data_IF_312155976578
#
_entry.id   IF_312155976578
#
_cell.length_a   1.000
_cell.length_b   1.000
_cell.length_c   1.000
_cell.angle_alpha   90.00
_cell.angle_beta   90.00
_cell.angle_gamma   90.00
#
_symmetry.space_group_name_H-M   'P 1'
#
loop_
_entity.id
_entity.type
_entity.pdbx_description
1 polymer ?
#
# COMPACT_ATOMS: atom_id res chain seq x y z
N UNK A 1 -2.14 12.49 9.36
CA UNK A 1 -1.25 11.50 10.45
C UNK A 1 -2.18 10.14 10.49
N UNK A 2 -2.94 9.75 11.12
CA UNK A 2 -3.60 8.49 11.30
C UNK A 2 -4.13 8.09 9.82
N UNK A 3 -4.93 9.27 8.91
CA UNK A 3 -5.11 8.24 8.02
C UNK A 3 -4.05 7.54 7.03
N UNK A 4 -2.36 7.77 7.24
CA UNK A 4 -1.96 7.34 6.56
C UNK A 4 -1.22 6.25 7.12
N UNK A 5 -1.28 6.36 8.58
CA UNK A 5 -1.20 4.80 9.39
C UNK A 5 -2.14 3.17 8.73
N UNK A 6 -3.21 4.17 8.10
CA UNK A 6 -4.71 3.07 8.23
C UNK A 6 -3.62 2.71 6.52
N UNK A 7 -3.57 3.61 5.85
CA UNK A 7 -3.24 3.11 4.61
C UNK A 7 -2.01 1.90 4.38
N UNK A 8 -0.89 2.36 5.74
CA UNK A 8 0.24 1.32 5.60
C UNK A 8 -0.26 0.62 6.16
N UNK A 9 -1.03 0.22 7.02
CA UNK A 9 -1.53 -1.04 7.92
C UNK A 9 -2.02 -1.80 6.78
N UNK A 10 -3.01 -1.24 5.94
CA UNK A 10 -3.60 -2.09 5.29
C UNK A 10 -2.41 -2.36 3.88
N UNK A 11 -1.65 -1.68 3.98
CA UNK A 11 -0.36 -2.79 2.85
C UNK A 11 0.20 -3.21 3.50
N UNK A 12 0.58 -3.28 4.51
CA UNK A 12 1.28 -4.33 5.26
C UNK A 12 0.36 -5.63 5.27
N UNK A 13 -1.06 -5.70 5.89
CA UNK A 13 -1.37 -6.56 6.06
C UNK A 13 -1.48 -7.49 4.96
N UNK A 14 -2.09 -6.49 3.52
CA UNK A 14 -2.14 -7.27 2.18
C UNK A 14 -1.07 -7.71 1.92
N UNK A 15 0.09 -7.28 2.14
CA UNK A 15 1.55 -7.98 1.58
C UNK A 15 1.82 -9.27 2.02
N UNK A 16 1.43 -9.28 3.60
CA UNK A 16 1.84 -10.53 4.01
C UNK A 16 0.47 -11.52 4.08
N UNK A 17 -0.42 -11.23 3.65
CA UNK A 17 -1.61 -12.43 3.56
C UNK A 17 -1.55 -13.19 2.13
N UNK A 18 -1.38 -11.93 0.87
CA UNK A 18 -2.44 -11.94 -0.23
C UNK A 18 -1.00 -11.87 -0.72
N UNK A 19 0.60 -11.51 -0.51
CA UNK A 19 1.71 -11.59 -1.32
C UNK A 19 2.07 -10.04 -2.36
N UNK A 20 3.12 -9.89 -1.94
CA UNK A 20 3.49 -8.51 -2.74
C UNK A 20 2.70 -7.49 -3.90
N UNK A 21 2.15 -8.62 -4.88
CA UNK A 21 1.26 -7.70 -5.93
C UNK A 21 0.51 -6.97 -5.09
N UNK A 22 -0.19 -7.26 -3.90
CA UNK A 22 -1.63 -7.06 -3.16
C UNK A 22 -1.36 -5.67 -2.47
N UNK A 23 0.14 -4.61 -1.78
CA UNK A 23 0.57 -3.82 -2.25
C UNK A 23 0.09 -2.80 -2.20
N UNK A 24 -0.47 -2.87 -3.75
CA UNK A 24 -1.36 -1.62 -4.30
C UNK A 24 -2.29 -1.24 -3.77
N UNK A 25 -3.06 -2.09 -2.85
CA UNK A 25 -4.40 -2.09 -1.70
C UNK A 25 -4.23 -1.12 -0.76
N UNK A 26 -3.09 -0.90 -0.60
CA UNK A 26 -2.87 0.23 0.73
C UNK A 26 -2.31 1.72 0.30
N UNK A 27 -1.53 1.28 -1.16
CA UNK A 27 -1.64 2.97 -1.79
C UNK A 27 -3.45 3.42 -1.93
N UNK A 28 -4.00 2.69 -2.49
CA UNK A 28 -5.81 2.76 -2.98
C UNK A 28 -6.33 3.17 -1.41
N UNK A 29 -6.29 2.55 -0.29
CA UNK A 29 -6.60 3.21 1.23
C UNK A 29 -6.09 4.56 0.94
N UNK A 30 -5.04 5.01 1.11
CA UNK A 30 -4.08 5.99 1.31
C UNK A 30 -4.75 7.21 0.82
N UNK A 31 -4.91 6.69 -0.91
CA UNK A 31 -5.52 7.87 -1.83
C UNK A 31 -6.81 8.25 -1.65
N UNK A 32 -8.06 7.10 -1.29
CA UNK A 32 -9.02 7.57 -0.56
C UNK A 32 -9.03 8.51 0.36
N UNK A 33 -8.23 8.19 1.38
CA UNK A 33 -8.70 9.23 2.73
C UNK A 33 -7.82 10.31 2.12
N UNK A 34 -6.79 10.58 1.24
CA UNK A 34 -5.71 11.73 0.97
C UNK A 34 -5.71 11.99 0.12
N UNK A 35 -7.10 12.91 -0.53
CA UNK A 35 -7.11 13.52 -2.05
C UNK A 35 -6.34 14.01 -2.85
N UNK A 36 -6.12 15.06 -1.95
CA UNK A 36 -5.21 16.59 -2.48
C UNK A 36 -3.75 15.67 -3.00
N UNK A 37 -3.15 14.91 -2.23
CA UNK A 37 -1.71 14.30 -2.73
C UNK A 37 -1.85 13.10 -2.27
N UNK A 38 -2.79 12.35 -2.97
CA UNK A 38 -3.26 10.96 -3.23
C UNK A 38 -2.02 10.21 -3.72
N UNK A 39 -1.37 10.73 -4.51
CA UNK A 39 0.31 10.11 -5.46
C UNK A 39 0.71 9.85 -4.41
N UNK A 40 1.46 11.28 -3.17
CA UNK A 40 2.79 11.20 -2.32
C UNK A 40 1.74 10.00 -1.11
N UNK A 41 1.12 10.66 -0.78
CA UNK A 41 -0.13 9.29 0.51
C UNK A 41 0.44 7.92 0.03
N UNK A 42 0.02 7.66 -1.33
CA UNK A 42 0.01 5.91 -1.55
C UNK A 42 1.67 5.63 -1.60
N UNK A 43 2.63 6.63 -2.10
CA UNK A 43 3.84 6.61 -2.65
C UNK A 43 4.38 6.49 -1.52
N UNK A 44 4.44 7.09 -0.24
CA UNK A 44 4.61 6.91 0.96
C UNK A 44 4.20 6.06 1.51
N UNK A 45 2.76 5.66 1.58
CA UNK A 45 2.45 4.49 2.75
C UNK A 45 2.54 2.98 2.15
N UNK A 46 2.98 3.06 0.43
CA UNK A 46 3.33 1.74 -0.07
C UNK A 46 4.87 1.64 0.39
N UNK A 47 5.71 2.61 -0.23
CA UNK A 47 7.25 2.88 -0.26
C UNK A 47 8.09 2.79 1.22
N UNK A 48 7.34 3.53 2.12
CA UNK A 48 7.61 3.27 3.67
C UNK A 48 7.54 1.72 4.21
N UNK A 49 5.74 0.66 3.36
CA UNK A 49 6.01 -0.41 4.37
C UNK A 49 6.99 -1.27 3.15
N UNK A 50 7.34 -1.06 2.07
CA UNK A 50 8.60 -1.68 1.53
C UNK A 50 9.69 -1.47 2.43
N UNK A 51 10.32 -0.57 2.40
CA UNK A 51 11.29 -0.14 3.11
C UNK A 51 11.90 -0.11 4.77
N UNK A 52 10.61 -0.84 5.16
CA UNK A 52 10.71 -1.08 7.14
C UNK A 52 10.61 -2.70 6.17
N UNK A 53 9.80 -3.39 5.24
CA UNK A 53 10.43 -4.75 4.99
C UNK A 53 11.76 -5.66 4.83
N UNK A 54 12.25 -4.41 3.70
CA UNK A 54 14.12 -4.60 3.73
C UNK A 54 14.34 -4.38 4.58
N UNK A 55 14.60 -3.47 5.70
CA UNK A 55 15.21 -3.01 6.60
C UNK A 55 15.14 -4.49 7.69
N UNK A 56 13.75 -4.72 8.24
CA UNK A 56 13.53 -5.90 8.86
C UNK A 56 14.19 -7.09 8.51
N UNK A 57 14.19 -7.52 6.98
CA UNK A 57 14.97 -8.71 6.50
C UNK A 57 16.79 -8.46 6.83
N UNK A 58 17.22 -7.28 6.76
CA UNK A 58 18.37 -6.94 6.84
C UNK A 58 18.61 -7.38 8.76
N UNK A 59 17.84 -7.08 8.99
CA UNK A 59 18.14 -6.91 11.16
C UNK A 59 17.93 -8.42 11.42
N UNK A 60 16.85 -9.08 10.99
CA UNK A 60 16.45 -10.81 11.35
C UNK A 60 17.32 -11.27 10.71
N UNK A 61 17.67 -11.47 9.43
CA UNK A 61 18.61 -12.60 8.65
C UNK A 61 19.52 -11.65 7.68
N UNK A 62 20.88 -10.42 8.57
CA UNK A 62 21.40 -10.15 7.84
C UNK A 62 22.20 -11.24 6.72
N UNK A 63 22.96 -12.33 7.06
CA UNK A 63 23.37 -13.14 6.30
C UNK A 63 23.35 -13.80 5.30
N UNK A 64 21.88 -14.63 5.38
CA UNK A 64 21.20 -14.74 3.60
C UNK A 64 20.81 -13.68 3.05
N UNK A 65 20.48 -12.28 3.72
CA UNK A 65 19.70 -11.36 2.64
C UNK A 65 20.97 -10.90 1.80
N UNK A 66 22.21 -11.17 2.61
CA UNK A 66 23.28 -10.46 1.65
C UNK A 66 23.45 -11.50 0.99
N UNK A 67 23.61 -13.18 0.90
CA UNK A 67 23.79 -14.11 -0.30
C UNK A 67 22.71 -13.28 -0.65
N UNK A 68 21.63 -13.67 -0.70
CA UNK A 68 20.63 -13.48 -1.57
C UNK A 68 20.92 -12.55 -2.69
N UNK A 69 21.04 -11.36 -2.10
CA UNK A 69 21.50 -10.08 -2.69
C UNK A 69 22.72 -10.16 -3.83
N UNK A 70 23.97 -11.25 -3.50
CA UNK A 70 24.75 -11.38 -4.04
C UNK A 70 24.58 -12.19 -5.39
N UNK A 71 23.90 -13.30 -5.10
CA UNK A 71 23.22 -14.50 -6.10
C UNK A 71 22.44 -13.67 -7.02
N UNK A 72 21.25 -13.09 -6.68
CA UNK A 72 20.84 -11.71 -7.63
C UNK A 72 21.17 -10.75 -8.51
N UNK A 73 22.23 -9.79 -7.89
CA UNK A 73 23.31 -9.10 -8.41
C UNK A 73 23.67 -9.86 -9.90
N UNK A 74 24.09 -11.17 -9.06
CA UNK A 74 25.00 -12.54 -10.40
C UNK A 74 24.24 -12.25 -11.61
N UNK A 75 22.63 -12.46 -10.96
CA UNK A 75 22.14 -12.95 -11.84
C UNK A 75 21.24 -11.74 -13.08
N UNK A 76 21.72 -10.67 -12.81
CA UNK A 76 20.90 -9.77 -13.23
C UNK A 76 22.79 -8.95 -14.30
N UNK A 77 23.36 -9.71 -14.09
CA UNK A 77 24.93 -9.35 -14.55
C UNK A 77 25.94 -8.74 -14.21
N UNK A 78 25.93 -8.87 -12.85
CA UNK A 78 27.07 -8.40 -11.96
C UNK A 78 26.36 -7.30 -11.73
N UNK A 79 25.50 -7.12 -11.75
CA UNK A 79 24.69 -5.65 -10.81
C UNK A 79 24.90 -5.37 -9.19
N UNK A 80 25.57 -4.71 -8.67
CA UNK A 80 25.78 -4.49 -7.16
C UNK A 80 24.33 -4.96 -6.32
N UNK A 81 24.62 -6.08 -5.62
CA UNK A 81 23.40 -6.47 -4.84
C UNK A 81 22.64 -5.08 -3.64
N UNK A 82 23.19 -4.27 -3.46
CA UNK A 82 22.68 -3.06 -3.12
C UNK A 82 21.77 -2.64 -4.08
N UNK A 83 21.81 -2.23 -5.30
CA UNK A 83 20.56 -2.42 -5.61
C UNK A 83 19.50 -2.20 -6.40
N UNK A 84 19.24 -3.55 -5.56
CA UNK A 84 18.17 -4.59 -5.52
C UNK A 84 17.44 -3.94 -4.43
N UNK A 85 17.60 -3.60 -3.20
CA UNK A 85 16.17 -3.30 -2.25
C UNK A 85 15.89 -1.99 -2.55
N UNK A 86 17.00 -1.36 -3.27
CA UNK A 86 16.34 0.37 -4.00
C UNK A 86 15.67 0.26 -4.72
N UNK A 87 15.97 -0.47 -5.78
CA UNK A 87 14.82 -0.85 -6.72
C UNK A 87 13.22 -1.46 -6.54
N UNK A 88 13.50 -2.49 -5.35
CA UNK A 88 12.26 -3.07 -5.02
C UNK A 88 11.25 -2.02 -4.33
N UNK A 89 12.24 -0.87 -3.04
CA UNK A 89 11.51 0.01 -2.81
C UNK A 89 10.94 1.17 -3.45
N UNK A 90 11.61 1.49 -4.74
CA UNK A 90 11.64 2.35 -5.75
C UNK A 90 9.83 1.32 -6.62
N UNK A 91 9.78 0.41 -6.83
CA UNK A 91 9.06 -0.40 -7.40
C UNK A 91 7.47 -0.40 -6.47
N UNK A 92 7.94 -0.44 -5.31
CA UNK A 92 6.80 -0.39 -4.16
C UNK A 92 6.43 0.61 -4.15
N UNK A 93 7.14 1.81 -3.86
CA UNK A 93 6.78 3.10 -4.29
C UNK A 93 6.09 4.19 -5.35
N UNK A 94 5.97 3.17 -6.82
CA UNK A 94 6.21 3.55 -7.52
C UNK A 94 3.89 2.65 -7.92
N UNK A 95 3.92 1.23 -7.28
CA UNK A 95 2.78 0.66 -6.95
C UNK A 95 1.68 1.61 -6.12
N UNK A 96 2.43 2.08 -4.65
CA UNK A 96 1.79 3.16 -4.32
C UNK A 96 1.55 3.98 -4.58
N UNK A 97 2.06 5.30 -5.45
CA UNK A 97 1.62 6.60 -5.83
C UNK A 97 0.32 5.86 -7.09
N UNK A 98 0.61 4.74 -8.06
CA UNK A 98 -0.76 4.22 -8.86
C UNK A 98 -1.67 4.00 -8.11
N UNK A 99 -1.66 2.92 -6.96
CA UNK A 99 -2.83 2.81 -5.87
C UNK A 99 -3.82 4.03 -4.99
N UNK A 100 -2.66 5.45 -4.76
CA UNK A 100 -2.74 6.22 -4.21
C UNK A 100 -3.85 6.81 -5.77
N UNK A 101 -3.26 7.17 -7.09
CA UNK A 101 -4.08 8.09 -7.66
C UNK A 101 -5.30 7.12 -8.17
N UNK A 102 -5.53 5.95 -8.36
CA UNK A 102 -6.54 5.16 -8.13
C UNK A 102 -7.60 5.43 -7.15
N UNK A 103 -7.20 5.28 -5.97
CA UNK A 103 -8.08 5.32 -4.77
C UNK A 103 -8.57 7.03 -4.93
N UNK A 104 -8.14 7.92 -5.36
CA UNK A 104 -8.21 9.21 -5.24
C UNK A 104 -9.43 9.40 -6.62
N UNK A 105 -9.72 8.62 -7.29
CA UNK A 105 -10.55 8.85 -8.42
C UNK A 105 -11.61 7.51 -8.02
N UNK A 106 -11.26 6.92 -7.04
CA UNK A 106 -13.03 6.16 -6.89
C UNK A 106 -13.68 6.67 -6.00
N UNK A 107 -13.06 7.86 -5.10
CA UNK A 107 -13.38 8.23 -3.64
C UNK A 107 -14.93 9.45 -4.35
N UNK A 108 -14.95 10.01 -5.29
CA UNK A 108 -16.01 10.86 -5.96
C UNK A 108 -17.13 10.06 -6.30
N UNK A 109 -17.12 9.08 -6.47
CA UNK A 109 -18.10 7.86 -6.96
C UNK A 109 -18.59 7.09 -5.71
N UNK A 110 -17.94 6.51 -5.01
CA UNK A 110 -18.31 5.48 -3.49
C UNK A 110 -18.54 6.72 -3.07
N UNK A 111 -18.34 7.97 -2.34
CA UNK A 111 -18.68 8.26 -1.44
C UNK A 111 -20.47 8.95 -1.35
N UNK A 112 -20.98 9.53 -2.65
CA UNK A 112 -22.53 9.69 -3.14
C UNK A 112 -23.03 8.35 -2.68
N UNK A 113 -22.36 6.96 -3.25
CA UNK A 113 -22.92 5.66 -3.12
C UNK A 113 -23.43 5.38 -1.77
N UNK A 114 -22.76 5.58 -0.93
CA UNK A 114 -23.01 5.27 0.43
C UNK A 114 -23.52 6.26 1.23
N UNK A 115 -23.43 6.96 0.94
CA UNK A 115 -24.50 8.33 1.65
C UNK A 115 -25.82 7.98 1.37
N UNK A 116 -26.38 6.99 -0.39
CA UNK A 116 -27.65 6.69 -0.38
C UNK A 116 -27.80 5.53 -0.14
N UNK A 117 -27.13 4.65 0.14
CA UNK A 117 -27.09 3.15 1.10
C UNK A 117 -27.10 3.54 2.29
N UNK A 118 -26.65 4.28 3.15
CA UNK A 118 -26.99 5.16 4.55
C UNK A 118 -28.26 5.03 5.16
N UNK A 119 -28.92 6.25 3.89
CA UNK A 119 -30.33 6.70 4.24
C UNK A 119 -31.32 5.92 3.92
N UNK A 120 -30.99 5.08 3.44
CA UNK A 120 -32.30 3.89 2.83
C UNK A 120 -32.22 3.19 4.21
N UNK A 121 -30.91 2.33 4.84
CA UNK A 121 -31.06 1.74 6.20
C UNK A 121 -31.86 2.61 7.26
N UNK A 122 -31.51 3.70 7.12
CA UNK A 122 -32.10 4.98 8.54
C UNK A 122 -33.31 4.96 8.13
N UNK A 123 -34.16 4.81 6.96
CA UNK A 123 -35.59 5.10 6.69
C UNK A 123 -36.00 3.96 7.03
N UNK A 124 -35.18 2.67 6.72
CA UNK A 124 -36.37 1.39 7.06
C UNK A 124 -36.10 0.94 8.55
N UNK A 125 -35.19 1.19 9.45
CA UNK A 125 -35.24 1.30 10.81
C UNK A 125 -36.48 2.33 11.45
N UNK A 126 -36.75 3.08 11.19
CA UNK A 126 -37.81 3.76 11.19
C UNK A 126 -39.22 3.15 10.79
N UNK A 127 -39.50 2.14 9.98
CA UNK A 127 -40.87 1.70 9.54
C UNK A 127 -41.12 0.50 9.82
N UNK A 128 -40.00 -0.23 10.54
CA UNK A 128 -40.10 -1.42 11.54
C UNK A 128 -40.77 -1.62 12.98
N UNK A 129 -40.94 -0.09 13.31
CA UNK A 129 -41.27 0.04 14.81
C UNK A 129 -42.87 0.10 14.78
N UNK A 130 -43.00 0.48 13.70
CA UNK A 130 -44.85 1.00 13.46
C UNK A 130 -45.77 -0.54 13.14
#
# INVERSE_FOLDING_TARGET
MIRILIGLGTAIILHLILGWAWSIGGGIAAGMYCRRRAWLAGGIAVGLGWTLFVAHAFIVAPEPTLRLLAIMGAMFGGLPGALIPVVTVFVGGLLGVAGGTLGASMNPVLTPLWNQLRSRFSQRSHSAIR
#
